data_IF_200871685803
#
_entry.id   IF_200871685803
#
_cell.length_a   1.000
_cell.length_b   1.000
_cell.length_c   1.000
_cell.angle_alpha   90.00
_cell.angle_beta   90.00
_cell.angle_gamma   90.00
#
_symmetry.space_group_name_H-M   'P 1'
#
loop_
_entity.id
_entity.type
_entity.pdbx_description
1 polymer ?
#
# COMPACT_ATOMS: atom_id res chain seq x y z
N UNK A 1 7.54 -8.88 17.08
CA UNK A 1 7.04 -7.70 16.33
C UNK A 1 7.96 -7.12 16.15
N UNK A 2 8.34 -6.01 15.46
CA UNK A 2 9.03 -5.04 14.94
C UNK A 2 8.67 -3.69 15.37
N UNK A 3 9.84 -2.64 16.19
CA UNK A 3 9.29 -1.10 16.43
C UNK A 3 10.07 -0.30 15.92
N UNK A 4 9.60 0.42 15.00
CA UNK A 4 10.19 2.00 14.42
C UNK A 4 9.24 3.11 14.79
N UNK A 5 10.43 3.62 15.34
CA UNK A 5 10.26 5.19 16.21
C UNK A 5 10.44 6.81 14.80
N UNK A 6 9.35 6.95 14.64
CA UNK A 6 9.45 8.60 13.73
C UNK A 6 9.00 9.53 14.93
N UNK A 7 9.85 10.44 15.24
CA UNK A 7 9.62 11.15 16.08
C UNK A 7 9.00 10.43 17.45
N UNK A 8 8.00 11.58 17.67
CA UNK A 8 6.95 11.03 18.84
C UNK A 8 5.72 9.87 18.64
N UNK A 9 5.57 9.37 17.25
CA UNK A 9 5.10 8.03 17.18
C UNK A 9 5.97 6.66 16.88
N UNK A 10 5.20 5.58 17.40
CA UNK A 10 6.13 4.25 17.17
C UNK A 10 4.93 3.43 16.33
N UNK A 11 5.69 2.49 15.46
CA UNK A 11 4.99 2.01 14.24
C UNK A 11 5.42 0.80 14.79
N UNK A 12 4.62 -0.35 14.58
CA UNK A 12 4.36 -1.87 15.09
C UNK A 12 4.36 -2.29 13.79
N UNK A 13 5.37 -3.36 13.61
CA UNK A 13 5.36 -4.43 12.42
C UNK A 13 5.38 -5.94 12.86
N UNK A 14 5.59 -6.55 12.02
CA UNK A 14 5.62 -8.21 11.87
C UNK A 14 6.88 -8.24 11.78
N UNK A 15 8.04 -9.15 12.45
CA UNK A 15 9.17 -9.62 11.88
C UNK A 15 8.63 -11.32 11.15
N UNK A 16 9.31 -11.64 10.37
CA UNK A 16 9.15 -12.78 9.49
C UNK A 16 10.50 -13.50 9.04
N UNK A 17 10.92 -14.02 9.75
CA UNK A 17 12.47 -14.84 9.22
C UNK A 17 13.18 -13.69 9.12
N UNK A 18 13.43 -13.20 8.09
CA UNK A 18 14.61 -12.28 7.85
C UNK A 18 14.02 -11.07 7.32
N UNK A 19 12.95 -10.62 7.29
CA UNK A 19 12.17 -9.21 6.84
C UNK A 19 11.33 -9.18 8.17
N UNK A 20 11.23 -7.70 8.06
CA UNK A 20 10.57 -6.69 8.86
C UNK A 20 9.59 -6.22 8.16
N UNK A 21 7.88 -6.54 8.43
CA UNK A 21 6.60 -5.95 7.62
C UNK A 21 6.23 -5.19 8.25
N UNK A 22 5.60 -3.95 7.39
CA UNK A 22 4.52 -2.99 8.06
C UNK A 22 3.07 -2.96 7.27
N UNK A 23 2.34 -2.94 7.57
CA UNK A 23 1.12 -3.54 7.12
C UNK A 23 0.09 -2.46 7.16
N UNK A 24 -0.69 -1.48 6.05
CA UNK A 24 -1.55 -0.49 6.49
C UNK A 24 -1.12 0.71 6.90
N UNK A 25 0.37 1.39 6.78
CA UNK A 25 0.82 2.74 7.27
C UNK A 25 -0.10 3.86 6.68
N UNK A 26 -0.50 4.73 7.80
CA UNK A 26 -1.81 5.59 6.74
C UNK A 26 -0.96 6.77 6.21
N UNK A 27 -0.85 7.42 5.04
CA UNK A 27 -0.17 8.30 4.56
C UNK A 27 -0.92 9.81 4.42
N UNK A 28 -1.91 9.60 4.23
CA UNK A 28 -2.68 10.76 4.36
C UNK A 28 -3.97 10.71 4.95
N UNK A 29 -4.62 12.12 5.31
CA UNK A 29 -5.68 12.22 6.27
C UNK A 29 -7.03 11.77 5.73
N UNK A 30 -7.79 10.94 6.71
CA UNK A 30 -8.93 10.43 6.24
C UNK A 30 -9.57 11.57 5.70
N UNK A 31 -10.78 11.21 4.66
CA UNK A 31 -11.26 12.54 4.33
C UNK A 31 -12.60 12.18 4.37
N UNK A 32 -13.81 13.15 4.30
CA UNK A 32 -15.01 13.06 4.75
C UNK A 32 -15.59 13.31 3.01
N UNK A 33 -17.01 13.40 3.09
CA UNK A 33 -18.49 13.43 1.99
C UNK A 33 -17.67 14.60 1.04
N UNK A 34 -17.35 15.69 2.20
CA UNK A 34 -17.16 16.91 1.46
C UNK A 34 -15.65 17.12 1.27
N UNK A 35 -14.91 16.44 1.70
CA UNK A 35 -13.09 16.44 0.94
C UNK A 35 -13.07 15.37 -0.33
N UNK A 36 -13.97 14.70 -0.31
CA UNK A 36 -14.04 13.44 -1.96
C UNK A 36 -13.62 14.59 -2.73
N UNK A 37 -12.14 13.71 -3.59
CA UNK A 37 -11.87 14.38 -4.83
C UNK A 37 -11.49 15.59 -4.95
N UNK A 38 -10.82 15.91 -3.70
CA UNK A 38 -10.18 17.09 -3.32
C UNK A 38 -8.45 16.30 -3.50
N UNK A 39 -7.51 17.27 -3.33
CA UNK A 39 -6.83 16.82 -2.82
C UNK A 39 -6.51 16.11 -1.63
N UNK A 40 -5.30 14.72 -1.57
CA UNK A 40 -5.12 14.60 -0.22
C UNK A 40 -3.90 15.18 0.18
N UNK A 41 -4.72 15.23 1.98
CA UNK A 41 -3.36 15.90 2.99
C UNK A 41 -2.74 14.83 3.18
N UNK A 42 -1.50 14.88 3.92
CA UNK A 42 -0.58 14.37 3.81
C UNK A 42 -0.96 13.88 5.81
N UNK A 43 -0.55 12.51 5.81
CA UNK A 43 -0.92 12.64 7.58
C UNK A 43 0.39 13.07 8.32
N UNK A 44 -0.12 13.61 9.48
CA UNK A 44 0.68 13.89 10.42
C UNK A 44 0.88 12.80 10.98
N UNK A 45 2.03 12.37 11.68
CA UNK A 45 2.19 11.39 12.58
C UNK A 45 1.83 11.90 14.17
N UNK A 46 1.01 12.29 14.54
CA UNK A 46 0.50 12.76 16.07
C UNK A 46 0.22 11.09 16.97
N UNK A 47 -0.56 10.43 16.42
CA UNK A 47 -0.60 8.94 17.61
C UNK A 47 0.82 8.92 18.16
N UNK A 48 0.26 8.20 18.86
CA UNK A 48 1.74 8.12 19.36
C UNK A 48 2.19 6.21 19.65
N UNK A 49 1.36 6.08 18.51
CA UNK A 49 1.90 4.15 18.18
C UNK A 49 0.81 4.11 16.67
N UNK A 50 1.40 3.57 15.94
CA UNK A 50 0.40 2.98 15.13
C UNK A 50 0.64 1.36 14.49
N UNK A 51 -0.70 0.43 14.86
CA UNK A 51 -0.83 -1.04 14.32
C UNK A 51 0.03 -1.06 13.37
N UNK A 52 0.53 -1.67 12.37
CA UNK A 52 1.09 -1.59 11.41
C UNK A 52 1.05 -3.35 10.94
N UNK A 53 0.47 -4.40 11.71
CA UNK A 53 0.82 -6.17 11.57
C UNK A 53 -0.32 -6.57 10.61
N UNK A 54 -0.95 -5.83 10.30
CA UNK A 54 -2.19 -5.86 9.34
C UNK A 54 -2.78 -5.44 8.19
N UNK A 55 -3.01 -5.96 7.48
CA UNK A 55 -3.66 -5.19 6.28
C UNK A 55 -5.12 -4.06 6.75
N UNK A 56 -4.98 -3.18 6.16
CA UNK A 56 -6.25 -2.04 6.16
C UNK A 56 -7.24 -2.52 5.36
N UNK A 57 -8.13 -1.62 4.96
CA UNK A 57 -8.94 -1.64 3.89
C UNK A 57 -8.47 -1.04 2.73
N UNK A 58 -8.58 -1.62 1.63
CA UNK A 58 -8.39 -1.74 0.08
C UNK A 58 -8.96 -0.78 -0.54
N UNK A 59 -9.30 -0.44 -1.72
CA UNK A 59 -10.21 0.97 -2.52
C UNK A 59 -11.85 -0.36 -2.69
N UNK A 60 -12.54 0.12 -2.60
CA UNK A 60 -14.18 -0.34 -3.39
C UNK A 60 -13.81 -0.67 -4.90
N UNK A 61 -14.11 -1.98 -5.26
CA UNK A 61 -14.04 -2.44 -6.30
C UNK A 61 -14.42 -3.69 -7.05
N UNK A 62 -14.83 -3.88 -7.79
CA UNK A 62 -15.33 -5.29 -8.38
C UNK A 62 -14.75 -6.08 -8.25
N UNK A 63 -15.54 -8.11 -7.80
CA UNK A 63 -14.81 -8.71 -7.23
C UNK A 63 -13.85 -9.18 -9.08
N UNK A 64 -12.66 -9.84 -8.48
CA UNK A 64 -11.53 -9.74 -9.37
C UNK A 64 -10.68 -11.51 -9.36
N UNK A 65 -11.49 -12.29 -9.90
CA UNK A 65 -11.43 -13.33 -9.97
C UNK A 65 -9.74 -14.14 -10.43
N UNK A 66 -9.03 -13.09 -11.03
CA UNK A 66 -7.85 -13.38 -11.36
C UNK A 66 -6.66 -13.29 -9.96
N UNK A 67 -6.96 -12.45 -8.86
CA UNK A 67 -6.70 -12.67 -8.11
C UNK A 67 -6.82 -13.98 -7.22
N UNK A 68 -8.37 -14.19 -7.07
CA UNK A 68 -8.29 -15.30 -6.02
C UNK A 68 -7.71 -16.33 -6.98
N UNK A 69 -7.46 -16.57 -8.58
CA UNK A 69 -6.93 -17.43 -9.21
C UNK A 69 -5.55 -17.54 -8.74
N UNK A 70 -4.63 -16.36 -8.92
CA UNK A 70 -3.60 -16.45 -7.60
C UNK A 70 -2.93 -16.30 -7.07
N UNK A 71 -4.16 -16.30 -6.14
CA UNK A 71 -3.48 -16.08 -4.04
C UNK A 71 -3.26 -18.09 -4.16
N UNK A 72 -2.12 -17.72 -3.01
CA UNK A 72 -1.64 -19.20 -2.69
C UNK A 72 -2.31 -19.76 -1.67
N UNK A 73 -3.05 -18.89 -0.93
CA UNK A 73 -3.67 -18.89 0.49
C UNK A 73 -4.96 -19.06 0.59
N UNK A 74 -6.04 -19.42 1.68
CA UNK A 74 -7.22 -19.22 1.55
C UNK A 74 -7.73 -17.90 1.65
N UNK A 75 -7.09 -16.98 1.43
CA UNK A 75 -7.26 -15.49 1.48
C UNK A 75 -7.69 -15.02 0.24
N UNK A 76 -9.11 -15.30 -0.29
CA UNK A 76 -10.17 -14.86 -1.37
C UNK A 76 -10.03 -13.13 -1.19
N UNK A 77 -9.94 -12.48 -2.48
CA UNK A 77 -10.35 -11.20 -2.37
C UNK A 77 -11.66 -10.77 -1.32
N UNK A 78 -12.31 -11.75 -1.34
CA UNK A 78 -13.66 -11.51 -0.85
C UNK A 78 -13.25 -11.04 1.00
N UNK A 79 -12.17 -11.32 1.83
CA UNK A 79 -11.39 -11.35 3.09
C UNK A 79 -11.49 -9.80 3.09
N UNK A 80 -11.11 -8.91 2.27
CA UNK A 80 -10.66 -7.76 2.40
C UNK A 80 -11.26 -6.99 2.35
N UNK A 81 -11.48 -5.89 3.34
CA UNK A 81 -12.43 -4.80 3.75
C UNK A 81 -12.22 -4.02 2.94
N UNK A 82 -13.50 -3.69 2.09
CA UNK A 82 -13.11 -2.07 1.04
C UNK A 82 -14.05 -1.02 1.94
N UNK A 83 -13.45 -0.12 1.73
CA UNK A 83 -13.81 1.25 1.99
C UNK A 83 -12.97 2.59 1.54
N UNK A 84 -13.53 3.71 1.26
CA UNK A 84 -13.09 4.55 0.66
C UNK A 84 -11.82 5.21 1.25
N UNK A 85 -11.92 4.63 2.71
CA UNK A 85 -10.37 5.12 3.76
C UNK A 85 -9.79 4.48 3.13
N UNK A 86 -8.87 4.05 2.42
CA UNK A 86 -8.01 3.37 1.57
C UNK A 86 -6.64 3.90 1.37
N UNK A 87 -6.12 4.85 1.98
CA UNK A 87 -5.07 4.92 1.35
C UNK A 87 -3.76 4.99 2.67
N UNK A 88 -3.49 3.91 2.53
CA UNK A 88 -2.43 3.39 3.21
C UNK A 88 -1.30 2.85 2.37
N UNK A 89 -0.01 2.30 2.61
CA UNK A 89 0.79 2.12 2.13
C UNK A 89 1.55 0.75 3.02
N UNK A 90 2.58 -0.20 2.40
CA UNK A 90 2.67 -1.05 3.24
C UNK A 90 4.56 -1.32 2.52
N UNK A 91 5.46 -2.08 3.52
CA UNK A 91 6.56 -1.63 3.38
C UNK A 91 7.36 -2.91 4.19
N UNK A 92 8.34 -3.50 3.43
CA UNK A 92 9.16 -4.88 3.48
C UNK A 92 10.45 -4.53 3.18
N UNK A 93 11.21 -4.52 4.54
CA UNK A 93 12.77 -4.43 4.37
C UNK A 93 13.10 -5.50 5.48
N UNK A 94 14.79 -5.93 5.21
CA UNK A 94 15.26 -6.43 5.56
C UNK A 94 15.38 -6.35 7.38
N UNK A 95 15.72 -7.69 8.39
CA UNK A 95 15.66 -6.97 9.05
C UNK A 95 17.22 -6.85 9.72
N UNK A 96 18.01 -6.74 8.93
CA UNK A 96 19.47 -6.35 8.98
C UNK A 96 19.54 -4.92 9.21
N UNK A 97 20.58 -4.46 9.83
CA UNK A 97 20.96 -3.15 10.71
C UNK A 97 21.60 -2.64 9.26
N UNK A 98 21.75 -2.30 7.97
CA UNK A 98 22.40 -1.66 7.15
C UNK A 98 21.18 -0.97 6.77
N UNK A 99 22.01 0.59 6.73
CA UNK A 99 21.71 1.78 6.88
C UNK A 99 21.91 2.17 5.62
N UNK A 100 20.80 2.94 5.37
CA UNK A 100 20.69 3.50 3.17
C UNK A 100 20.59 2.07 2.63
N UNK A 101 19.48 1.82 2.29
CA UNK A 101 19.34 0.24 1.27
C UNK A 101 18.33 1.12 0.12
N UNK A 102 18.80 0.66 -0.77
CA UNK A 102 17.66 1.07 -1.61
C UNK A 102 15.91 0.97 -1.79
N UNK A 103 15.49 1.95 -2.13
CA UNK A 103 14.14 1.85 -1.77
C UNK A 103 13.47 1.41 -3.51
N UNK A 104 12.75 0.53 -3.37
CA UNK A 104 11.97 0.47 -4.81
C UNK A 104 10.51 0.38 -4.25
N UNK A 105 9.56 1.58 -5.12
CA UNK A 105 7.98 1.89 -4.92
C UNK A 105 7.01 1.50 -5.89
N UNK A 106 6.65 0.21 -5.16
CA UNK A 106 5.82 -0.55 -6.42
C UNK A 106 3.96 -0.03 -6.18
N UNK A 107 3.70 0.85 -7.87
CA UNK A 107 2.67 1.16 -7.77
C UNK A 107 2.11 0.04 -8.81
N UNK A 108 0.62 -0.52 -8.46
CA UNK A 108 0.44 -1.71 -8.69
C UNK A 108 -0.72 -1.29 -10.20
N UNK A 109 -1.18 -1.80 -10.67
CA UNK A 109 -1.48 -1.97 -12.02
C UNK A 109 -3.26 -2.07 -11.44
N UNK A 110 -4.01 -2.49 -13.17
CA UNK A 110 -5.32 -2.80 -12.59
C UNK A 110 -6.44 -1.75 -13.36
N UNK A 111 -5.95 -1.04 -14.85
CA UNK A 111 -6.78 -0.37 -15.78
C UNK A 111 -7.67 0.86 -14.55
N UNK A 112 -7.34 1.29 -14.12
CA UNK A 112 -8.03 2.26 -13.15
C UNK A 112 -9.37 1.59 -12.11
N UNK A 113 -9.85 0.11 -12.49
CA UNK A 113 -10.83 -0.30 -12.30
C UNK A 113 -10.54 -1.26 -10.78
N UNK A 114 -9.55 -1.59 -10.75
CA UNK A 114 -9.44 -2.55 -9.96
C UNK A 114 -8.18 -2.85 -9.29
N UNK A 115 -7.62 -3.68 -8.08
CA UNK A 115 -6.16 -3.54 -7.68
C UNK A 115 -5.91 -2.55 -6.52
N UNK A 116 -4.63 -3.45 -5.54
CA UNK A 116 -4.53 -3.19 -4.55
C UNK A 116 -2.89 -3.67 -4.39
N UNK A 117 -2.90 -2.83 -3.29
CA UNK A 117 -1.24 -2.85 -2.79
C UNK A 117 -0.68 -4.20 -2.02
N UNK A 118 -1.39 -4.94 -1.51
CA UNK A 118 -1.73 -6.15 -0.83
C UNK A 118 -1.99 -7.46 -1.48
N UNK A 119 -2.15 -7.77 -2.89
CA UNK A 119 -2.50 -8.60 -3.22
C UNK A 119 -1.25 -9.39 -3.62
N UNK A 120 -1.53 -11.00 -3.39
CA UNK A 120 -0.15 -11.77 -2.98
C UNK A 120 0.71 -12.07 -4.31
N UNK A 121 -0.19 -11.68 -5.34
CA UNK A 121 0.50 -11.76 -6.70
C UNK A 121 1.92 -10.59 -6.59
N UNK A 122 1.82 -9.56 -6.36
CA UNK A 122 2.67 -8.99 -5.54
C UNK A 122 3.32 -9.02 -4.43
N UNK A 123 3.59 -9.86 -3.80
CA UNK A 123 4.10 -10.23 -2.20
C UNK A 123 5.64 -9.80 -2.40
N UNK A 124 6.07 -8.87 -2.45
CA UNK A 124 7.95 -8.63 -2.21
C UNK A 124 8.68 -9.29 -1.75
N UNK A 125 8.20 -10.16 -0.41
CA UNK A 125 8.77 -10.57 0.02
C UNK A 125 10.43 -11.58 -0.17
N UNK A 126 10.34 -11.93 -0.84
CA UNK A 126 11.57 -13.41 -1.82
C UNK A 126 12.31 -11.95 -2.00
N UNK A 127 11.98 -10.34 -3.13
CA UNK A 127 12.78 -9.67 -3.93
C UNK A 127 13.54 -9.07 -2.42
N UNK A 128 12.67 -9.01 -1.34
CA UNK A 128 13.57 -7.98 -0.35
C UNK A 128 14.85 -8.81 0.36
N UNK A 129 14.30 -9.86 0.86
CA UNK A 129 14.93 -10.93 1.13
C UNK A 129 16.58 -10.97 0.60
N UNK A 130 16.62 -11.68 -1.02
CA UNK A 130 17.63 -11.84 -2.12
C UNK A 130 18.12 -10.55 -2.03
N UNK A 131 17.76 -9.34 -2.41
CA UNK A 131 18.47 -8.36 -3.00
C UNK A 131 18.85 -7.53 -1.83
N UNK A 132 18.60 -7.26 -0.71
CA UNK A 132 18.55 -6.32 0.41
C UNK A 132 18.27 -5.26 0.13
N UNK A 133 16.92 -5.08 0.03
CA UNK A 133 16.24 -3.03 -0.67
C UNK A 133 14.86 -3.59 0.32
N UNK A 134 14.79 -2.35 0.19
CA UNK A 134 13.58 -1.61 0.43
C UNK A 134 11.94 -2.26 -0.33
N UNK A 135 11.09 -2.84 -0.22
CA UNK A 135 10.18 -2.34 -0.90
C UNK A 135 9.09 -2.06 -0.38
N UNK A 136 7.89 -0.83 -1.23
CA UNK A 136 6.79 0.07 -0.35
C UNK A 136 5.63 -0.09 -1.69
N UNK A 137 4.83 -1.00 -1.25
CA UNK A 137 3.23 -0.97 -2.33
C UNK A 137 2.46 0.24 -1.74
N UNK A 138 2.02 0.97 -2.51
CA UNK A 138 0.92 2.09 -2.31
C UNK A 138 -0.01 2.16 -3.26
N UNK A 139 -1.30 2.64 -2.56
CA UNK A 139 -2.37 3.60 -3.69
C UNK A 139 -1.62 4.57 -4.71
N UNK A 140 -2.38 4.28 -5.72
CA UNK A 140 -2.21 5.57 -6.63
C UNK A 140 -3.20 6.17 -6.76
N UNK A 141 -4.54 6.25 -6.22
CA UNK A 141 -5.27 7.08 -6.98
C UNK A 141 -6.06 7.95 -6.23
N UNK A 142 -4.63 8.95 -5.53
CA UNK A 142 -4.51 10.26 -5.19
C UNK A 142 -3.10 10.99 -5.84
N UNK A 143 -2.46 10.33 -5.99
CA UNK A 143 -0.94 10.73 -6.64
C UNK A 143 -1.48 11.52 -8.07
N UNK A 144 -1.35 12.67 -8.20
CA UNK A 144 -1.20 13.64 -9.59
C UNK A 144 -0.38 12.78 -10.55
N UNK A 145 -0.10 11.52 -11.43
CA UNK A 145 0.45 11.13 -12.24
C UNK A 145 0.52 12.12 -14.01
N UNK A 146 1.55 12.04 -14.04
CA UNK A 146 1.65 12.73 -15.46
C UNK A 146 1.00 12.03 -16.58
N UNK A 147 0.45 10.43 -16.34
CA UNK A 147 -0.63 9.60 -17.51
C UNK A 147 -2.04 10.52 -17.09
N UNK A 148 -2.21 10.52 -15.82
CA UNK A 148 -4.29 11.43 -15.39
C UNK A 148 -4.29 12.32 -17.03
N UNK A 149 -2.77 13.40 -17.04
CA UNK A 149 -3.14 13.99 -17.66
C UNK A 149 -3.32 13.91 -19.26
N UNK A 150 -2.56 12.82 -19.88
CA UNK A 150 -2.56 12.96 -20.91
C UNK A 150 -3.93 11.47 -21.33
N UNK A 151 -4.47 10.78 -20.59
CA UNK A 151 -6.08 10.20 -20.69
C UNK A 151 -7.00 10.96 -21.07
N UNK A 152 -6.87 12.01 -20.05
CA UNK A 152 -8.07 13.64 -20.40
C UNK A 152 -7.85 14.35 -21.62
N UNK A 153 -6.69 14.34 -22.35
CA UNK A 153 -6.36 14.43 -24.15
C UNK A 153 -7.15 13.51 -25.13
N UNK A 154 -6.99 12.10 -24.67
CA UNK A 154 -7.27 11.51 -25.91
C UNK A 154 -9.05 12.02 -26.45
N UNK A 155 -9.23 12.36 -27.61
CA UNK A 155 -10.28 12.80 -27.99
C UNK A 155 -11.44 11.75 -28.01
N UNK A 156 -12.82 11.66 -27.57
CA UNK A 156 -13.71 10.47 -27.82
C UNK A 156 -13.51 10.65 -29.64
N UNK A 157 -13.10 9.60 -30.40
CA UNK A 157 -13.48 9.23 -31.35
C UNK A 157 -14.57 9.06 -31.47
N UNK A 158 -15.44 10.46 -32.29
CA UNK A 158 -16.73 10.04 -32.84
C UNK A 158 -16.84 8.90 -33.46
#
# INVERSE_FOLDING_TARGET
>A
MVQVKIGNCTINGIHKKNIDVFLGIPYAKSFNKISRFQHSKLMELSEPMIDATHIQSIPPQPYNSLEDFFSMTDSSFNSFKQNDYCLFLNIWKPSSNQNHLPVVIYFYGGSFLQGHGTAELYCPEHIVEQENIIVVTCLLYTSPSPRDKRQSRMPSSA
#
